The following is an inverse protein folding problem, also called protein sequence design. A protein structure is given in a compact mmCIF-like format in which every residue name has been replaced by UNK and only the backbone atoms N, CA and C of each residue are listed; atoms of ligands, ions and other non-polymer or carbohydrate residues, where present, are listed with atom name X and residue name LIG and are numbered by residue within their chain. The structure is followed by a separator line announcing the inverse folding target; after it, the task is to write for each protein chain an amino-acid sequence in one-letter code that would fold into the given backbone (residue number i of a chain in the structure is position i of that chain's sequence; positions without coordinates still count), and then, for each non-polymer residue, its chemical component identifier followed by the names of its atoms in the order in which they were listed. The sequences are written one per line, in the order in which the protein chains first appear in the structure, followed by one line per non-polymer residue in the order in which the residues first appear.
data_IF_903034563751
#
_entry.id   IF_903034563751
#
_cell.length_a   1.000
_cell.length_b   1.000
_cell.length_c   1.000
_cell.angle_alpha   90.00
_cell.angle_beta   90.00
_cell.angle_gamma   90.00
#
_symmetry.space_group_name_H-M   'P 1'
#
loop_
_entity.id
_entity.type
_entity.pdbx_description
1 polymer ?
#
# COMPACT_ATOMS: atom_id res chain seq x y z
N UNK A 1 0.84 -28.33 7.26
CA UNK A 1 -0.30 -26.77 7.58
C UNK A 1 -0.71 -26.33 6.09
N UNK A 2 -1.74 -25.73 5.65
CA UNK A 2 -2.43 -24.71 4.68
C UNK A 2 -2.25 -23.86 5.43
N UNK A 3 -1.94 -22.64 4.17
CA UNK A 3 -1.15 -21.49 4.21
C UNK A 3 -1.77 -20.95 3.06
N UNK A 4 -2.27 -19.26 3.50
CA UNK A 4 -2.60 -18.32 2.57
C UNK A 4 -1.36 -17.15 2.35
N UNK A 5 -1.16 -17.26 1.01
CA UNK A 5 -0.02 -16.39 0.57
C UNK A 5 -0.27 -15.64 -0.29
N UNK A 6 -0.22 -13.77 -0.04
CA UNK A 6 -0.68 -12.79 -1.00
C UNK A 6 0.84 -12.50 -1.08
N UNK A 7 0.82 -12.22 -3.02
CA UNK A 7 2.48 -11.39 -3.33
C UNK A 7 2.38 -10.54 -4.10
N UNK A 8 2.81 -9.28 -3.87
CA UNK A 8 3.19 -8.19 -5.01
C UNK A 8 3.79 -8.61 -6.32
N UNK A 9 3.06 -8.57 -7.20
CA UNK A 9 3.62 -8.72 -9.13
C UNK A 9 4.82 -7.95 -8.76
N UNK A 10 6.06 -9.40 -9.25
CA UNK A 10 6.81 -8.83 -10.03
C UNK A 10 7.30 -7.70 -10.72
N UNK A 11 8.14 -6.64 -10.75
CA UNK A 11 8.34 -5.18 -11.10
C UNK A 11 7.49 -4.38 -10.82
N UNK A 12 6.37 -4.36 -9.85
CA UNK A 12 5.33 -3.08 -9.97
C UNK A 12 5.73 -2.14 -9.19
N UNK A 13 6.89 -2.30 -8.11
CA UNK A 13 7.23 -0.99 -7.70
C UNK A 13 8.27 0.01 -8.98
N UNK A 14 8.85 -0.85 -9.11
CA UNK A 14 9.39 0.09 -10.88
C UNK A 14 8.52 0.45 -11.56
N UNK A 15 7.46 -0.14 -12.26
CA UNK A 15 6.45 0.15 -13.00
C UNK A 15 5.51 1.58 -12.40
N UNK A 16 5.58 1.48 -11.16
CA UNK A 16 4.87 2.67 -10.54
C UNK A 16 5.20 3.94 -10.59
N UNK A 17 7.10 3.52 -9.94
CA UNK A 17 7.63 4.56 -9.96
C UNK A 17 8.04 5.88 -11.22
N UNK A 18 7.65 4.97 -12.18
CA UNK A 18 7.98 5.27 -13.72
C UNK A 18 6.98 5.89 -13.64
N UNK A 19 5.49 5.63 -13.68
CA UNK A 19 4.11 6.07 -13.83
C UNK A 19 4.13 7.11 -13.37
N UNK A 20 4.83 7.53 -11.87
CA UNK A 20 4.21 8.41 -11.19
C UNK A 20 5.33 9.58 -11.82
N UNK A 21 6.50 9.63 -12.22
CA UNK A 21 6.68 10.61 -13.19
C UNK A 21 6.09 11.55 -14.15
N UNK A 22 5.33 10.56 -14.88
CA UNK A 22 4.15 11.08 -15.95
C UNK A 22 2.73 12.09 -15.32
N UNK A 23 2.73 11.31 -13.43
CA UNK A 23 1.58 11.95 -13.00
C UNK A 23 2.22 13.10 -12.60
N UNK A 24 3.34 14.07 -12.13
CA UNK A 24 3.67 14.42 -11.72
C UNK A 24 3.44 15.68 -12.91
N UNK A 25 3.83 15.26 -14.16
CA UNK A 25 4.07 15.96 -15.22
C UNK A 25 2.44 16.51 -15.68
N UNK A 26 1.82 15.71 -15.81
CA UNK A 26 0.48 15.74 -15.85
C UNK A 26 -0.24 16.98 -15.09
N UNK A 27 -0.10 16.72 -13.57
CA UNK A 27 -0.48 17.47 -12.30
C UNK A 27 0.06 19.15 -12.67
N UNK A 28 1.46 19.61 -12.86
CA UNK A 28 2.39 20.61 -12.93
C UNK A 28 1.69 21.17 -14.68
N UNK A 29 1.14 20.50 -15.51
CA UNK A 29 1.03 20.96 -16.83
C UNK A 29 -0.86 21.39 -16.63
N UNK A 30 -1.49 20.48 -15.49
CA UNK A 30 -2.94 20.91 -15.21
C UNK A 30 -2.92 22.32 -14.29
N UNK A 31 -2.56 22.51 -13.14
CA UNK A 31 -1.95 23.67 -12.57
C UNK A 31 -1.58 25.14 -13.42
N UNK A 32 -0.99 24.45 -14.80
CA UNK A 32 -0.11 25.94 -15.83
C UNK A 32 -1.28 26.06 -16.54
N UNK A 33 -1.91 25.23 -16.89
CA UNK A 33 -3.02 25.38 -17.90
C UNK A 33 -4.09 25.87 -17.90
N UNK A 34 -4.82 25.36 -16.72
CA UNK A 34 -5.81 25.18 -16.18
C UNK A 34 -6.20 25.35 -15.06
N UNK A 35 -6.69 27.50 -14.88
CA UNK A 35 -6.32 28.01 -13.44
C UNK A 35 -7.00 27.11 -12.52
N UNK A 36 -8.36 27.18 -13.13
CA UNK A 36 -9.64 26.48 -12.08
C UNK A 36 -9.32 25.07 -11.80
N UNK A 37 -7.91 24.57 -11.90
CA UNK A 37 -7.35 22.69 -11.42
C UNK A 37 -6.68 23.63 -10.19
N UNK A 38 -6.40 24.52 -9.43
CA UNK A 38 -5.71 24.82 -8.59
C UNK A 38 -5.73 24.64 -7.55
N UNK A 39 -7.56 24.69 -7.33
CA UNK A 39 -8.09 24.63 -5.77
C UNK A 39 -7.90 22.98 -5.86
N UNK A 40 -7.39 21.89 -6.53
CA UNK A 40 -8.07 20.98 -6.08
C UNK A 40 -6.37 20.37 -6.49
N UNK A 41 -5.53 20.72 -5.64
CA UNK A 41 -4.26 20.95 -5.59
C UNK A 41 -3.40 19.67 -6.34
N UNK A 42 -3.51 19.23 -7.78
CA UNK A 42 -3.22 18.21 -8.55
C UNK A 42 -1.97 17.79 -7.95
N UNK A 43 -1.07 18.65 -7.59
CA UNK A 43 0.58 18.40 -7.44
C UNK A 43 0.44 17.39 -5.91
N UNK A 44 -0.42 18.17 -5.15
CA UNK A 44 -0.28 17.17 -4.19
C UNK A 44 -1.17 16.40 -3.82
N UNK A 45 -2.18 16.35 -4.52
CA UNK A 45 -2.68 14.75 -4.99
C UNK A 45 -1.91 13.62 -5.06
N UNK A 46 -1.03 14.20 -6.16
CA UNK A 46 -0.39 13.42 -6.55
C UNK A 46 1.25 13.12 -5.29
N UNK A 47 1.20 13.71 -4.88
CA UNK A 47 2.41 13.55 -3.94
C UNK A 47 1.85 12.67 -2.67
N UNK A 48 0.45 12.43 -2.28
CA UNK A 48 0.06 12.03 -1.16
C UNK A 48 -0.04 10.66 -2.06
N UNK A 49 -0.54 10.61 -3.11
CA UNK A 49 -0.65 8.96 -4.18
C UNK A 49 0.92 8.33 -3.82
N UNK A 50 1.25 9.36 -4.21
CA UNK A 50 2.83 8.90 -3.92
C UNK A 50 3.60 7.96 -2.57
N UNK A 51 3.05 8.83 -1.66
CA UNK A 51 3.51 8.45 -0.51
C UNK A 51 2.84 7.51 0.22
N UNK A 52 1.45 7.29 -0.12
CA UNK A 52 0.64 6.17 0.52
C UNK A 52 0.98 4.88 -0.28
N UNK A 53 0.94 4.89 -1.64
CA UNK A 53 1.03 3.71 -2.05
C UNK A 53 2.67 3.07 -2.09
N UNK A 54 3.76 4.16 -1.81
CA UNK A 54 5.25 3.49 -1.33
C UNK A 54 4.83 2.62 -0.14
N UNK A 55 4.07 3.30 1.10
CA UNK A 55 3.95 2.42 2.05
C UNK A 55 3.37 0.97 1.69
N UNK A 56 1.87 0.81 1.03
CA UNK A 56 0.75 -0.60 0.79
C UNK A 56 2.21 -1.16 0.37
N UNK A 57 3.20 -0.60 -0.49
CA UNK A 57 3.40 -1.57 -1.26
C UNK A 57 4.55 -2.91 -0.34
N UNK A 58 4.70 -2.55 1.05
CA UNK A 58 5.82 -3.37 2.05
C UNK A 58 4.67 -4.36 2.72
N UNK A 59 4.56 -5.65 2.32
CA UNK A 59 3.39 -6.29 3.00
C UNK A 59 4.04 -6.95 4.38
N UNK A 60 5.02 -6.15 4.90
CA UNK A 60 5.34 -6.19 6.81
C UNK A 60 4.68 -5.13 6.96
N UNK A 61 4.42 -4.21 6.50
CA UNK A 61 3.51 -3.47 7.04
C UNK A 61 2.14 -3.72 7.54
N UNK A 62 1.49 -4.67 6.53
CA UNK A 62 -0.02 -5.43 6.63
C UNK A 62 0.36 -6.54 7.74
N UNK A 63 1.50 -6.88 8.08
CA UNK A 63 1.66 -8.20 8.59
C UNK A 63 1.53 -7.83 9.77
N UNK A 64 1.58 -6.86 10.15
CA UNK A 64 2.33 -6.14 11.41
C UNK A 64 1.04 -5.89 12.01
N UNK A 65 -0.01 -5.29 11.09
CA UNK A 65 -1.24 -4.13 11.33
C UNK A 65 -2.30 -5.74 11.75
N UNK A 66 -1.91 -6.83 11.14
CA UNK A 66 -2.96 -8.00 11.36
C UNK A 66 -2.25 -8.73 12.98
N UNK A 67 -1.17 -8.53 13.32
CA UNK A 67 -0.60 -9.26 14.44
C UNK A 67 -1.42 -8.46 15.53
N UNK A 68 -1.17 -6.68 15.38
CA UNK A 68 -1.55 -5.81 16.05
C UNK A 68 -3.06 -6.56 16.26
N UNK A 69 -4.06 -6.20 15.17
CA UNK A 69 -5.48 -6.75 15.40
C UNK A 69 -5.95 -7.89 15.57
N UNK A 70 -4.97 -9.13 15.39
CA UNK A 70 -4.96 -10.33 16.55
C UNK A 70 -5.23 -10.24 18.11
N UNK A 71 -3.76 -9.48 18.52
CA UNK A 71 -4.18 -9.10 19.86
C UNK A 71 -5.30 -8.26 20.64
N UNK A 72 -5.60 -7.42 19.87
CA UNK A 72 -6.34 -6.22 20.11
C UNK A 72 -8.15 -7.08 19.85
N UNK A 73 -7.97 -8.26 19.27
CA UNK A 73 -9.34 -8.94 19.25
C UNK A 73 -9.15 -10.14 19.88
N UNK A 74 -8.48 -10.49 20.55
CA UNK A 74 -8.03 -12.01 20.97
C UNK A 74 -9.50 -12.47 21.90
N UNK A 75 -10.24 -11.67 22.75
CA UNK A 75 -11.23 -11.77 23.51
C UNK A 75 -12.80 -11.26 23.01
N UNK A 76 -12.95 -11.11 21.24
CA UNK A 76 -13.77 -10.84 20.78
C UNK A 76 -14.39 -12.66 20.00
N UNK A 77 -16.03 -12.65 20.57
CA UNK A 77 -16.18 -14.23 20.41
C UNK A 77 -16.87 -13.87 19.16
N UNK A 78 -16.29 -15.28 18.22
CA UNK A 78 -16.74 -14.81 16.86
C UNK A 78 -16.05 -14.12 15.57
N UNK A 79 -14.99 -13.34 16.32
CA UNK A 79 -13.82 -12.93 15.46
C UNK A 79 -12.15 -13.79 15.67
N UNK A 80 -11.87 -13.90 14.44
CA UNK A 80 -10.68 -14.38 14.84
C UNK A 80 -9.85 -13.47 12.73
N UNK A 81 -8.20 -13.67 13.67
CA UNK A 81 -7.31 -13.01 12.90
C UNK A 81 -6.79 -14.32 12.55
N UNK A 82 -6.08 -14.53 11.48
CA UNK A 82 -5.23 -15.94 10.82
C UNK A 82 -3.35 -14.92 11.19
N UNK A 83 -2.71 -16.14 11.78
CA UNK A 83 -1.65 -15.80 12.44
C UNK A 83 -0.35 -16.05 11.71
N UNK A 84 0.50 -14.90 11.63
CA UNK A 84 1.41 -14.11 9.94
C UNK A 84 2.77 -15.27 10.56
N UNK A 85 3.04 -15.77 9.26
CA UNK A 85 4.16 -16.47 9.37
C UNK A 85 5.18 -15.41 8.86
N UNK A 86 6.09 -15.32 10.07
CA UNK A 86 7.26 -13.82 9.69
C UNK A 86 8.57 -14.45 9.53
N UNK A 87 8.96 -15.98 9.42
CA UNK A 87 9.89 -16.87 8.49
C UNK A 87 9.48 -16.49 6.94
N UNK A 88 8.33 -16.35 6.61
CA UNK A 88 7.79 -16.82 5.32
C UNK A 88 7.75 -15.36 4.97
N UNK A 89 7.50 -14.44 5.46
CA UNK A 89 6.98 -12.93 5.16
C UNK A 89 7.87 -11.89 5.26
N UNK A 90 7.89 -10.99 3.80
CA UNK A 90 8.70 -10.13 3.86
C UNK A 90 8.18 -8.91 2.88
N UNK A 91 9.20 -7.82 2.64
CA UNK A 91 8.39 -6.89 1.40
C UNK A 91 7.82 -7.25 0.81
N UNK A 92 7.56 -8.00 -0.53
CA UNK A 92 6.55 -8.50 -1.65
C UNK A 92 5.65 -9.73 -0.78
N UNK A 93 5.71 -10.23 -0.07
CA UNK A 93 4.80 -11.81 0.31
C UNK A 93 4.42 -11.33 1.54
N UNK A 94 3.58 -12.01 1.70
CA UNK A 94 2.64 -11.95 3.05
C UNK A 94 2.08 -13.53 3.32
N UNK A 95 2.83 -14.15 3.95
CA UNK A 95 2.32 -15.47 4.56
C UNK A 95 1.39 -15.62 6.15
N UNK A 96 0.10 -16.12 5.72
CA UNK A 96 -0.92 -16.46 7.10
C UNK A 96 -1.36 -17.70 7.37
N UNK A 97 -1.68 -18.23 7.99
CA UNK A 97 -2.41 -19.63 8.74
C UNK A 97 -3.75 -19.59 7.54
#
# INVERSE_FOLDING_TARGET
SRVAVKVIRPGVRRRFFRDLESYFLAARLQEKYIPSSRRLRPVEVTQTLAQTTKIEMDLRLEAAALSELGENTRDDPGFRVPTVDWERTGRDVLTME
#
